data_IF_648323748521
#
_entry.id   IF_648323748521
#
_cell.length_a   1.000
_cell.length_b   1.000
_cell.length_c   1.000
_cell.angle_alpha   90.00
_cell.angle_beta   90.00
_cell.angle_gamma   90.00
#
_symmetry.space_group_name_H-M   'P 1'
#
loop_
_entity.id
_entity.type
_entity.pdbx_description
1 polymer ?
#
# COMPACT_ATOMS: atom_id res chain seq x y z
N UNK A 1 -8.44 29.59 -5.76
CA UNK A 1 -7.93 28.40 -5.38
C UNK A 1 -7.15 27.78 -6.74
N UNK A 2 -5.96 27.59 -6.65
CA UNK A 2 -5.32 27.42 -7.91
C UNK A 2 -4.83 25.76 -8.17
N UNK A 3 -5.07 25.47 -8.95
CA UNK A 3 -4.46 24.26 -9.96
C UNK A 3 -3.11 23.63 -8.83
N UNK A 4 -2.63 24.62 -8.66
CA UNK A 4 -0.92 24.47 -7.83
C UNK A 4 -1.37 23.59 -6.71
N UNK A 5 -2.08 24.92 -5.93
CA UNK A 5 -2.35 23.85 -4.20
C UNK A 5 -2.96 22.85 -4.21
N UNK A 6 -3.75 22.38 -5.26
CA UNK A 6 -4.36 21.06 -5.86
C UNK A 6 -3.33 20.18 -5.84
N UNK A 7 -2.48 20.13 -7.22
CA UNK A 7 -1.49 19.67 -7.24
C UNK A 7 -0.01 19.02 -5.52
N UNK A 8 0.29 20.55 -5.53
CA UNK A 8 0.90 20.50 -4.55
C UNK A 8 0.43 19.38 -3.06
N UNK A 9 -1.14 19.68 -2.62
CA UNK A 9 -1.74 18.62 -1.85
C UNK A 9 -1.19 17.19 -2.08
N UNK A 10 -1.86 17.12 -3.59
CA UNK A 10 -1.97 15.61 -4.56
C UNK A 10 -0.46 14.91 -4.09
N UNK A 11 0.16 15.36 -4.49
CA UNK A 11 2.06 15.32 -4.37
C UNK A 11 2.52 15.26 -2.69
N UNK A 12 1.87 15.50 -1.84
CA UNK A 12 2.23 14.88 -0.28
C UNK A 12 1.46 13.74 0.25
N UNK A 13 0.20 13.48 -0.91
CA UNK A 13 -0.11 12.10 -0.63
C UNK A 13 0.70 10.68 -1.36
N UNK A 14 1.07 11.29 -2.41
CA UNK A 14 2.01 10.71 -3.57
C UNK A 14 2.70 9.82 -2.88
N UNK A 15 3.27 8.49 -3.20
CA UNK A 15 4.33 7.65 -2.50
C UNK A 15 5.21 8.31 -2.89
N UNK A 16 6.64 8.49 -2.13
CA UNK A 16 7.96 8.96 -3.17
C UNK A 16 8.62 7.62 -3.22
N UNK A 17 8.06 6.66 -3.46
CA UNK A 17 8.74 5.32 -4.19
C UNK A 17 7.84 5.03 -5.68
N UNK A 18 8.88 4.93 -6.39
CA UNK A 18 8.21 4.29 -7.46
C UNK A 18 7.64 3.10 -7.69
N UNK A 19 6.21 3.34 -8.94
CA UNK A 19 5.69 2.14 -8.92
C UNK A 19 6.19 1.23 -8.95
N UNK A 20 6.89 0.81 -10.12
CA UNK A 20 7.63 -0.34 -10.11
C UNK A 20 8.87 -1.46 -9.19
N UNK A 21 9.37 -0.46 -8.13
CA UNK A 21 9.89 -0.99 -7.39
C UNK A 21 8.90 -1.43 -6.11
N UNK A 22 7.73 -1.09 -6.14
CA UNK A 22 6.52 -1.75 -5.46
C UNK A 22 6.36 -3.13 -6.10
N UNK A 23 5.99 -3.05 -7.14
CA UNK A 23 5.84 -4.60 -7.90
C UNK A 23 7.37 -5.28 -7.69
N UNK A 24 8.12 -4.77 -7.97
CA UNK A 24 9.64 -6.12 -7.84
C UNK A 24 9.07 -6.14 -6.27
N UNK A 25 8.72 -5.72 -5.31
CA UNK A 25 8.91 -6.05 -4.04
C UNK A 25 7.85 -6.71 -3.68
N UNK A 26 7.21 -6.79 -4.28
CA UNK A 26 5.61 -7.60 -4.36
C UNK A 26 5.26 -9.16 -5.55
N UNK A 27 6.07 -9.58 -5.74
CA UNK A 27 5.51 -10.75 -6.23
C UNK A 27 4.68 -11.36 -6.76
N UNK A 28 4.18 -11.55 -4.94
CA UNK A 28 2.90 -12.50 -4.82
C UNK A 28 1.30 -11.80 -5.34
N UNK A 29 1.61 -10.35 -5.88
CA UNK A 29 -0.09 -10.06 -6.14
C UNK A 29 0.00 -10.54 -7.13
N UNK A 30 0.70 -11.06 -8.59
CA UNK A 30 0.58 -11.79 -9.54
C UNK A 30 -0.01 -13.13 -9.07
N UNK A 31 -0.28 -13.79 -8.53
CA UNK A 31 -0.90 -14.69 -8.13
C UNK A 31 -2.33 -15.09 -7.81
N UNK A 32 -2.68 -13.48 -6.91
CA UNK A 32 -3.89 -12.97 -7.23
C UNK A 32 -4.77 -12.10 -7.96
N UNK A 33 -3.87 -11.41 -9.04
CA UNK A 33 -4.14 -10.64 -9.76
C UNK A 33 -3.77 -10.45 -11.15
N UNK A 34 -4.17 -10.48 -12.20
CA UNK A 34 -4.02 -11.61 -13.46
C UNK A 34 -3.49 -10.06 -14.20
N UNK A 35 -4.24 -8.84 -13.91
CA UNK A 35 -3.60 -7.50 -14.81
C UNK A 35 -2.52 -7.01 -14.39
N UNK A 36 -1.78 -6.76 -15.81
CA UNK A 36 -0.45 -5.71 -15.68
C UNK A 36 -1.11 -4.21 -14.90
N UNK A 37 0.09 -4.05 -14.07
CA UNK A 37 0.14 -2.87 -13.16
C UNK A 37 1.44 -2.13 -13.67
N UNK A 38 0.62 -1.04 -13.90
CA UNK A 38 1.58 -0.20 -14.75
C UNK A 38 1.43 1.13 -14.74
N UNK A 39 0.33 1.64 -13.63
CA UNK A 39 -0.40 2.57 -13.12
C UNK A 39 -0.61 2.52 -11.92
N UNK A 40 -0.91 3.23 -10.74
CA UNK A 40 -1.36 3.61 -9.36
C UNK A 40 -2.85 3.10 -9.48
N UNK A 41 -3.25 3.49 -10.40
CA UNK A 41 -5.28 3.07 -10.25
C UNK A 41 -5.16 1.45 -10.17
N UNK A 42 -3.63 0.99 -11.28
CA UNK A 42 -4.11 -0.88 -11.30
C UNK A 42 -3.55 -1.01 -10.04
N UNK A 43 -2.77 -0.65 -9.19
CA UNK A 43 -2.59 -1.03 -7.97
C UNK A 43 -3.37 -0.85 -7.04
N UNK A 44 -4.12 -0.12 -7.18
CA UNK A 44 -5.44 -0.01 -6.31
C UNK A 44 -6.54 -0.48 -6.56
N UNK A 45 -6.71 -1.31 -7.53
CA UNK A 45 -7.80 -2.39 -8.02
C UNK A 45 -7.33 -3.52 -7.55
N UNK A 46 -6.03 -3.80 -7.58
CA UNK A 46 -5.51 -4.96 -7.43
C UNK A 46 -5.68 -5.35 -5.80
N UNK A 47 -5.70 -3.76 -5.06
CA UNK A 47 -5.47 -4.01 -3.42
C UNK A 47 -7.24 -4.09 -3.04
N UNK A 48 -7.57 -3.87 -3.47
CA UNK A 48 -9.14 -4.21 -3.48
C UNK A 48 -9.60 -5.08 -3.78
N UNK A 49 -8.64 -6.07 -4.87
CA UNK A 49 -9.57 -7.37 -5.04
C UNK A 49 -8.80 -7.96 -3.91
N UNK A 50 -7.57 -8.03 -3.70
CA UNK A 50 -6.87 -9.05 -2.61
C UNK A 50 -7.23 -8.59 -1.23
N UNK A 51 -7.86 -7.65 -0.47
CA UNK A 51 -8.18 -7.12 0.22
C UNK A 51 -9.19 -8.31 0.90
N UNK A 52 -10.21 -7.95 0.23
CA UNK A 52 -11.20 -9.30 1.53
C UNK A 52 -10.74 -10.65 1.37
N UNK A 53 -9.80 -11.35 0.79
CA UNK A 53 -9.29 -12.59 1.08
C UNK A 53 -8.30 -12.51 2.11
N UNK A 54 -7.74 -11.13 2.24
CA UNK A 54 -6.53 -11.18 3.67
C UNK A 54 -7.76 -11.03 4.77
N UNK A 55 -8.60 -10.79 5.31
CA UNK A 55 -9.32 -10.54 6.19
C UNK A 55 -9.81 -8.82 6.38
N UNK A 56 -9.20 -8.01 5.48
CA UNK A 56 -9.30 -6.94 5.75
C UNK A 56 -11.08 -6.20 6.08
N UNK A 57 -11.19 -5.42 6.46
CA UNK A 57 -12.69 -5.24 6.71
C UNK A 57 -12.88 -4.11 5.75
N UNK A 58 -13.94 -3.37 5.19
CA UNK A 58 -13.95 -2.76 4.37
C UNK A 58 -13.69 -1.44 5.06
N UNK A 59 -14.33 -1.12 6.41
CA UNK A 59 -13.74 -0.28 7.56
C UNK A 59 -12.41 0.48 7.69
N UNK A 60 -11.82 -0.81 7.74
CA UNK A 60 -10.08 -0.31 8.19
C UNK A 60 -9.66 -0.17 6.25
N UNK A 61 -10.09 -0.45 5.56
CA UNK A 61 -9.42 0.04 3.51
C UNK A 61 -9.82 1.14 3.92
N UNK A 62 -10.94 1.77 3.98
CA UNK A 62 -11.56 3.40 4.07
C UNK A 62 -11.36 4.02 4.75
N UNK A 63 -10.47 3.60 6.27
CA UNK A 63 -10.13 3.95 6.95
C UNK A 63 -8.47 4.68 6.69
N UNK A 64 -7.77 3.55 5.81
CA UNK A 64 -6.34 3.63 5.67
C UNK A 64 -6.48 4.07 4.22
N UNK A 65 -7.52 4.59 3.66
CA UNK A 65 -7.26 5.58 2.28
C UNK A 65 -7.28 6.94 2.93
N UNK A 66 -8.57 7.19 3.54
CA UNK A 66 -8.61 9.00 4.15
C UNK A 66 -7.39 9.22 4.99
N UNK A 67 -6.75 8.23 5.68
CA UNK A 67 -5.30 8.61 6.54
C UNK A 67 -4.04 9.08 6.07
N UNK A 68 -3.46 8.16 4.63
CA UNK A 68 -2.55 7.90 3.87
C UNK A 68 -2.77 8.06 2.72
N UNK A 69 -4.01 7.80 1.88
CA UNK A 69 -3.98 8.27 0.77
C UNK A 69 -4.15 7.13 0.19
N UNK A 70 -5.08 6.88 -1.52
CA UNK A 70 -5.27 5.50 -1.91
C UNK A 70 -4.21 4.69 -2.41
N UNK A 71 -2.80 5.82 -2.62
CA UNK A 71 -1.77 5.29 -3.29
C UNK A 71 -1.18 4.81 -2.12
N UNK A 72 -0.91 4.94 -1.00
CA UNK A 72 -0.12 4.59 -0.15
C UNK A 72 -0.46 3.21 0.58
N UNK A 73 -2.08 3.32 1.28
CA UNK A 73 -2.81 2.24 0.82
C UNK A 73 -2.94 1.26 0.48
N UNK A 74 -2.52 1.35 -0.82
CA UNK A 74 -2.74 0.30 -1.87
C UNK A 74 -1.12 -0.51 -1.55
N UNK A 75 -0.32 0.11 -1.39
CA UNK A 75 1.30 -0.15 -1.19
C UNK A 75 1.40 -0.95 -0.06
N UNK A 76 0.83 -0.69 1.03
CA UNK A 76 0.64 -1.00 2.41
C UNK A 76 0.22 -2.76 2.32
N UNK A 77 -1.34 -2.52 1.67
CA UNK A 77 -1.67 -3.63 1.78
C UNK A 77 -1.15 -4.69 0.84
N UNK A 78 -0.92 -4.39 -0.10
CA UNK A 78 -0.02 -5.38 -1.13
C UNK A 78 1.29 -5.78 -0.76
N UNK A 79 1.89 -4.87 0.23
CA UNK A 79 3.68 -5.31 1.05
C UNK A 79 2.67 -6.01 2.17
N UNK A 80 1.78 -6.12 2.46
CA UNK A 80 1.19 -7.05 3.77
C UNK A 80 0.94 -8.33 3.01
N UNK A 81 0.19 -8.61 1.90
CA UNK A 81 0.26 -9.44 1.11
C UNK A 81 1.77 -10.67 1.05
N UNK A 82 2.32 -9.70 0.90
CA UNK A 82 3.67 -10.36 0.76
C UNK A 82 4.20 -10.81 1.92
N UNK A 83 3.73 -10.17 2.80
CA UNK A 83 4.32 -10.77 4.43
C UNK A 83 3.18 -11.57 5.19
N UNK A 84 2.04 -11.78 4.26
CA UNK A 84 0.71 -12.57 5.00
C UNK A 84 1.25 -13.53 6.58
N UNK A 85 2.10 -14.49 5.66
CA UNK A 85 2.04 -15.47 6.69
C UNK A 85 2.66 -14.84 8.49
N UNK A 86 3.42 -13.74 8.36
CA UNK A 86 3.91 -13.21 9.15
C UNK A 86 3.17 -12.59 9.86
N UNK A 87 2.06 -11.72 9.77
CA UNK A 87 1.13 -11.00 10.13
C UNK A 87 -0.18 -11.54 10.72
N UNK A 88 -0.08 -11.78 11.98
CA UNK A 88 -1.64 -12.51 13.02
C UNK A 88 -2.66 -11.63 12.39
N UNK A 89 -2.60 -10.83 12.68
CA UNK A 89 -4.05 -9.72 12.56
C UNK A 89 -3.99 -8.47 11.49
N UNK A 90 -4.03 -8.93 10.38
CA UNK A 90 -4.07 -7.88 8.98
C UNK A 90 -4.69 -6.34 9.19
N UNK A 91 -6.03 -6.67 9.94
CA UNK A 91 -6.86 -5.65 10.22
C UNK A 91 -6.15 -4.71 10.95
N UNK A 92 -6.06 -5.75 12.14
CA UNK A 92 -5.67 -5.25 13.19
C UNK A 92 -3.75 -4.28 12.89
N UNK A 93 -3.35 -5.32 12.10
CA UNK A 93 -1.71 -4.39 11.32
C UNK A 93 -1.89 -3.19 10.72
N UNK A 94 -2.98 -3.56 9.80
CA UNK A 94 -3.13 -1.99 8.83
C UNK A 94 -3.50 -0.94 9.63
N UNK A 95 -4.73 -0.95 10.70
CA UNK A 95 -5.11 0.22 11.82
C UNK A 95 -4.05 0.51 12.50
N UNK A 96 -3.05 -0.10 12.88
CA UNK A 96 -2.01 0.52 13.85
C UNK A 96 -1.04 1.25 12.68
N UNK A 97 -1.23 1.09 11.82
CA UNK A 97 -0.78 1.77 10.44
C UNK A 97 -1.01 3.10 10.44
N UNK A 98 -2.14 3.00 10.05
CA UNK A 98 -3.01 3.76 10.02
C UNK A 98 -3.34 4.91 10.81
N UNK A 99 -3.29 4.82 11.94
CA UNK A 99 -2.97 5.26 13.14
C UNK A 99 -1.74 6.14 13.12
N UNK A 100 -0.59 5.54 12.78
CA UNK A 100 0.65 6.48 12.78
C UNK A 100 0.64 7.21 11.60
N UNK A 101 -0.14 6.94 10.55
CA UNK A 101 -0.06 7.37 9.01
C UNK A 101 -0.78 8.84 9.78
N UNK A 102 -1.92 8.80 10.45
CA UNK A 102 -2.77 10.06 10.88
C UNK A 102 -1.82 11.11 11.69
N UNK A 103 -1.25 10.38 11.87
CA UNK A 103 -0.04 11.12 12.83
C UNK A 103 1.30 11.55 12.60
N UNK A 104 0.91 11.29 10.90
CA UNK A 104 2.31 12.01 10.36
C UNK A 104 3.80 11.15 10.46
N UNK A 105 3.48 9.97 11.15
CA UNK A 105 4.50 9.21 11.88
C UNK A 105 5.01 7.83 10.52
N UNK A 106 4.35 7.67 9.23
CA UNK A 106 4.46 6.73 8.88
C UNK A 106 4.46 7.42 7.55
N UNK A 107 5.58 6.07 6.87
CA UNK A 107 6.08 6.13 5.08
C UNK A 107 6.00 4.48 4.95
N UNK A 108 5.28 4.65 3.82
CA UNK A 108 5.36 2.80 3.33
C UNK A 108 7.09 2.71 2.43
N UNK A 109 7.76 4.00 2.72
CA UNK A 109 9.37 3.27 1.54
C UNK A 109 9.80 2.36 2.12
N UNK A 110 10.04 2.63 3.56
CA UNK A 110 11.14 1.24 4.32
C UNK A 110 10.55 0.15 4.14
N UNK A 111 8.68 -0.31 4.14
CA UNK A 111 7.93 -1.41 4.13
C UNK A 111 8.51 -2.20 2.74
N UNK A 112 8.65 -1.11 1.27
CA UNK A 112 9.11 -1.58 0.19
C UNK A 112 10.35 -2.01 -0.08
N UNK A 113 11.08 -1.06 0.67
CA UNK A 113 12.76 -1.26 0.42
C UNK A 113 12.68 -2.46 1.21
N UNK A 114 12.25 -2.83 2.44
CA UNK A 114 12.58 -4.30 3.13
C UNK A 114 12.18 -4.99 2.67
N UNK A 115 11.37 -5.19 1.78
CA UNK A 115 11.20 -6.59 0.87
C UNK A 115 11.80 -7.00 -0.35
N UNK A 116 12.24 -5.67 -0.63
CA UNK A 116 12.93 -5.61 -2.23
C UNK A 116 14.08 -6.05 -1.41
N UNK A 117 15.23 -6.01 -0.53
CA UNK A 117 16.18 -6.23 0.27
C UNK A 117 16.00 -7.91 0.45
N UNK A 118 15.54 -7.98 1.07
CA UNK A 118 14.79 -9.36 1.33
C UNK A 118 14.85 -10.35 0.15
N UNK A 119 14.57 -9.93 -0.61
CA UNK A 119 14.23 -10.75 -2.27
C UNK A 119 15.75 -10.76 -2.69
N UNK A 120 16.60 -9.56 -2.74
CA UNK A 120 17.91 -9.57 -2.72
C UNK A 120 18.73 -10.74 -2.05
N UNK A 121 18.46 -10.89 -0.91
CA UNK A 121 19.47 -11.64 -0.18
C UNK A 121 19.23 -13.11 0.10
N UNK A 122 18.13 -13.47 -0.69
CA UNK A 122 17.68 -14.68 -0.67
C UNK A 122 18.61 -15.09 -2.52
#
# INVERSE_FOLDING_TARGET
ESVADLEESDTRRVPKIPLHLVIAGCPSLKTFYQGDIRHWHQLFDAACHVRPAMGISVSAWEEAQRCMGPEQASIVVVAMLERFSDIRSPGGYLRALTSKAAAGEFSCGPMVMALIGRRSAA
#
